data_IF_255907581863
#
_entry.id   IF_255907581863
#
_cell.length_a   1.000
_cell.length_b   1.000
_cell.length_c   1.000
_cell.angle_alpha   90.00
_cell.angle_beta   90.00
_cell.angle_gamma   90.00
#
_symmetry.space_group_name_H-M   'P 1'
#
loop_
_entity.id
_entity.type
_entity.pdbx_description
1 polymer ?
#
# COMPACT_ATOMS: atom_id res chain seq x y z
N UNK A 1 -17.97 1.85 18.31
CA UNK A 1 -17.62 0.83 18.62
C UNK A 1 -16.82 0.01 16.96
N UNK A 2 -17.44 -0.10 16.00
CA UNK A 2 -16.93 -0.94 14.83
C UNK A 2 -15.42 -0.83 14.07
N UNK A 3 -15.26 0.87 14.42
CA UNK A 3 -13.88 1.26 13.91
C UNK A 3 -12.25 1.42 14.33
N UNK A 4 -12.90 0.81 16.14
CA UNK A 4 -11.44 1.14 16.98
C UNK A 4 -10.65 -0.44 15.96
N UNK A 5 -11.05 -0.90 15.78
CA UNK A 5 -9.91 -2.18 15.08
C UNK A 5 -9.67 -1.79 13.58
N UNK A 6 -9.68 -0.34 13.02
CA UNK A 6 -9.61 -0.54 11.68
C UNK A 6 -8.37 0.29 11.28
N UNK A 7 -7.92 -0.21 10.37
CA UNK A 7 -6.36 -0.26 9.53
C UNK A 7 -6.24 0.03 8.26
N UNK A 8 -5.92 0.90 7.45
CA UNK A 8 -5.71 1.24 6.26
C UNK A 8 -4.33 1.00 5.94
N UNK A 9 -3.97 0.62 5.00
CA UNK A 9 -2.26 0.65 4.46
C UNK A 9 -2.11 1.13 3.21
N UNK A 10 -1.67 1.50 2.73
CA UNK A 10 -1.93 2.14 0.86
C UNK A 10 -0.60 2.50 0.75
N UNK A 11 -0.39 1.76 -0.18
CA UNK A 11 1.18 1.62 -1.16
C UNK A 11 1.09 2.19 -1.91
N UNK A 12 1.24 3.63 -2.71
CA UNK A 12 1.51 3.80 -3.93
C UNK A 12 2.35 5.44 -4.46
N UNK A 13 2.31 5.69 -5.67
CA UNK A 13 3.24 6.81 -6.13
C UNK A 13 3.27 8.21 -6.09
N UNK A 14 1.59 8.27 -6.07
CA UNK A 14 0.85 9.83 -5.79
C UNK A 14 -0.28 9.43 -5.36
N UNK A 15 -0.85 10.53 -4.20
CA UNK A 15 -1.83 10.64 -3.95
C UNK A 15 -2.31 12.26 -4.01
N UNK A 16 -3.28 12.62 -4.68
CA UNK A 16 -3.79 13.79 -5.30
C UNK A 16 -4.97 14.26 -5.25
N UNK A 17 -5.83 12.74 -5.48
CA UNK A 17 -7.45 13.01 -5.29
C UNK A 17 -8.17 13.27 -4.12
N UNK A 18 -9.18 14.34 -4.48
CA UNK A 18 -9.75 15.02 -3.40
C UNK A 18 -10.74 14.22 -2.06
N UNK A 19 -11.48 13.34 -3.45
CA UNK A 19 -12.09 13.25 -2.76
C UNK A 19 -11.76 11.64 -1.55
N UNK A 20 -10.35 10.72 -2.38
CA UNK A 20 -9.96 9.66 -1.54
C UNK A 20 -9.27 10.44 -0.02
N UNK A 21 -8.67 11.82 -0.48
CA UNK A 21 -7.94 12.37 0.79
C UNK A 21 -9.46 12.84 1.80
N UNK A 22 -10.04 13.23 1.36
CA UNK A 22 -11.60 13.88 2.33
C UNK A 22 -11.82 12.62 3.31
N UNK A 23 -11.95 10.94 2.57
CA UNK A 23 -12.40 9.75 2.98
C UNK A 23 -11.03 9.47 3.54
N UNK A 24 -10.02 9.55 3.39
CA UNK A 24 -8.58 9.17 4.71
C UNK A 24 -9.10 10.39 5.96
N UNK A 25 -9.25 11.36 5.78
CA UNK A 25 -9.09 12.26 6.71
C UNK A 25 -10.94 11.77 7.74
N UNK A 26 -12.03 11.62 7.52
CA UNK A 26 -13.19 11.15 7.85
C UNK A 26 -12.62 9.78 8.78
N UNK A 27 -12.30 8.72 8.20
CA UNK A 27 -11.52 7.30 8.50
C UNK A 27 -10.50 7.83 9.85
N UNK A 28 -9.56 8.69 9.85
CA UNK A 28 -8.50 9.18 11.04
C UNK A 28 -9.54 9.83 12.01
N UNK A 29 -10.58 10.44 11.36
CA UNK A 29 -11.43 11.15 12.93
C UNK A 29 -12.46 10.14 13.60
N UNK A 30 -12.63 8.86 13.09
CA UNK A 30 -13.45 8.03 13.75
C UNK A 30 -12.23 7.11 14.59
N UNK A 31 -11.01 7.02 14.28
CA UNK A 31 -10.25 6.35 14.60
C UNK A 31 -9.18 5.12 13.98
N UNK A 32 -9.73 5.12 12.92
CA UNK A 32 -9.04 4.44 11.87
C UNK A 32 -7.92 4.73 11.99
N UNK A 33 -6.57 3.90 12.17
CA UNK A 33 -5.69 4.10 11.87
C UNK A 33 -4.95 3.79 10.19
N UNK A 34 -4.31 5.17 9.44
CA UNK A 34 -3.96 5.09 8.33
C UNK A 34 -2.86 5.00 8.30
N UNK A 35 -2.03 3.87 7.59
CA UNK A 35 -0.34 4.20 7.04
C UNK A 35 -0.69 4.54 5.66
N UNK A 36 0.10 5.58 5.17
CA UNK A 36 0.51 5.90 3.89
C UNK A 36 1.98 5.83 3.32
N UNK A 37 2.30 4.94 2.28
CA UNK A 37 3.46 4.92 1.89
C UNK A 37 3.54 5.30 0.12
N UNK A 38 3.97 6.94 0.54
CA UNK A 38 3.85 7.64 -0.88
C UNK A 38 5.32 7.89 -1.16
N UNK A 39 5.50 7.49 -2.77
CA UNK A 39 6.58 7.67 -3.05
C UNK A 39 7.07 9.19 -3.39
N UNK A 40 6.12 9.79 -4.25
CA UNK A 40 6.49 10.87 -4.82
C UNK A 40 5.03 12.14 -4.49
N UNK A 41 4.07 12.59 -4.98
CA UNK A 41 3.26 14.01 -4.74
C UNK A 41 2.25 13.26 -3.55
N UNK A 42 2.32 13.51 -2.58
CA UNK A 42 1.03 13.60 -1.37
C UNK A 42 0.65 15.08 -1.09
N UNK A 43 -0.92 15.23 -1.57
CA UNK A 43 -1.79 16.46 -1.26
C UNK A 43 -2.33 16.51 0.22
N UNK A 44 -2.41 14.91 1.22
CA UNK A 44 -2.27 15.09 2.49
C UNK A 44 -1.48 15.43 3.28
N UNK A 45 -2.30 15.84 4.39
CA UNK A 45 -1.23 16.77 5.59
C UNK A 45 -1.58 15.44 7.06
N UNK A 46 -1.13 15.00 7.18
CA UNK A 46 -1.01 13.82 8.37
C UNK A 46 -0.37 14.48 9.63
N UNK A 47 -1.15 14.26 10.74
CA UNK A 47 -0.58 14.58 11.81
C UNK A 47 -1.63 15.64 12.82
N UNK A 48 -1.91 16.59 12.14
CA UNK A 48 -3.35 17.79 12.35
C UNK A 48 -4.32 17.07 13.70
N UNK A 49 -4.16 17.55 14.83
CA UNK A 49 -5.12 17.01 15.80
C UNK A 49 -6.80 17.37 15.27
N UNK A 50 -7.35 16.68 15.07
CA UNK A 50 -8.57 16.84 14.63
C UNK A 50 -9.17 16.35 13.19
N UNK A 51 -8.58 15.97 12.83
CA UNK A 51 -8.30 15.81 11.54
C UNK A 51 -7.53 14.78 11.07
N UNK A 52 -6.47 14.54 10.95
CA UNK A 52 -5.24 13.84 10.68
C UNK A 52 -4.55 12.96 11.89
N UNK A 53 -5.05 13.07 12.94
CA UNK A 53 -4.33 12.37 14.09
C UNK A 53 -3.57 10.93 13.69
N UNK A 54 -4.62 10.26 13.73
CA UNK A 54 -4.72 9.05 13.14
C UNK A 54 -3.82 8.36 11.82
N UNK A 55 -3.25 9.45 10.63
CA UNK A 55 -2.77 9.63 9.66
C UNK A 55 -1.41 9.26 9.82
N UNK A 56 -0.41 8.30 9.35
CA UNK A 56 1.17 8.99 9.14
C UNK A 56 1.60 8.51 8.00
N UNK A 57 2.26 9.38 6.65
CA UNK A 57 2.91 9.67 5.98
C UNK A 57 4.01 9.37 5.93
N UNK A 58 4.45 8.18 4.84
CA UNK A 58 6.14 8.10 5.20
C UNK A 58 6.68 7.95 3.38
N UNK A 59 7.85 8.66 3.12
CA UNK A 59 8.03 8.09 1.35
C UNK A 59 9.62 7.64 1.43
N UNK A 60 9.97 6.31 0.55
CA UNK A 60 10.86 5.70 0.76
C UNK A 60 11.18 5.59 -0.49
N UNK A 61 12.41 6.22 -0.71
CA UNK A 61 13.44 5.98 -2.04
C UNK A 61 14.64 5.31 -1.88
N UNK A 62 14.28 4.32 -2.55
CA UNK A 62 15.46 3.20 -2.52
C UNK A 62 16.57 3.09 -3.81
N UNK A 63 17.20 1.62 -3.61
CA UNK A 63 18.21 1.75 -4.66
C UNK A 63 17.18 1.32 -6.63
N UNK A 64 16.19 0.86 -5.68
CA UNK A 64 16.01 0.52 -7.54
C UNK A 64 14.20 1.33 -7.12
N UNK A 65 13.56 1.14 -8.82
CA UNK A 65 12.58 2.67 -8.67
C UNK A 65 11.20 1.07 -8.68
N UNK A 66 10.41 1.47 -7.44
CA UNK A 66 9.57 0.71 -6.79
C UNK A 66 8.22 1.04 -7.57
N UNK A 67 7.29 0.80 -8.19
CA UNK A 67 6.13 1.02 -8.88
C UNK A 67 4.61 0.37 -8.43
N UNK A 68 4.73 -0.36 -7.17
CA UNK A 68 3.72 -1.31 -6.83
C UNK A 68 2.86 -0.38 -6.00
N UNK A 69 1.58 -0.79 -6.67
CA UNK A 69 0.43 0.16 -6.02
C UNK A 69 -0.44 -1.26 -4.96
N UNK A 70 -0.21 -1.06 -3.54
CA UNK A 70 -1.10 -2.26 -3.03
C UNK A 70 -2.20 -1.36 -1.40
N UNK A 71 -3.05 -1.91 -1.71
CA UNK A 71 -4.35 -1.48 -0.96
C UNK A 71 -4.65 -2.39 0.13
N UNK A 72 -4.26 -1.83 1.54
CA UNK A 72 -4.45 -2.62 2.49
C UNK A 72 -5.67 -2.23 3.42
N UNK A 73 -6.71 -3.08 3.80
CA UNK A 73 -7.86 -2.59 4.82
C UNK A 73 -7.86 -3.67 5.98
N UNK A 74 -7.87 -3.59 6.95
CA UNK A 74 -8.20 -4.21 7.93
C UNK A 74 -10.07 -3.54 8.69
N UNK A 75 -10.35 -4.67 8.48
CA UNK A 75 -12.39 -4.48 9.17
C UNK A 75 -12.62 -5.68 9.70
N UNK A 76 -13.22 -5.37 11.04
CA UNK A 76 -13.78 -6.79 11.88
C UNK A 76 -12.70 -7.69 11.64
N UNK A 77 -11.30 -7.65 11.98
CA UNK A 77 -10.50 -8.60 12.16
C UNK A 77 -9.70 -9.16 10.92
N UNK A 78 -10.36 -9.15 9.89
CA UNK A 78 -9.88 -9.37 8.45
C UNK A 78 -9.21 -8.08 7.95
N UNK A 79 -8.17 -9.01 6.54
CA UNK A 79 -7.25 -8.48 6.15
C UNK A 79 -7.73 -8.25 4.49
N UNK A 80 -8.33 -7.49 4.06
CA UNK A 80 -8.72 -7.16 2.60
C UNK A 80 -7.49 -6.22 2.06
N UNK A 81 -7.21 -7.20 1.03
CA UNK A 81 -6.20 -7.30 0.24
C UNK A 81 -6.16 -6.74 -1.34
N UNK A 82 -5.60 -6.14 -2.19
CA UNK A 82 -5.31 -5.47 -3.74
C UNK A 82 -4.14 -5.04 -4.22
N UNK A 83 -3.93 -5.53 -5.66
CA UNK A 83 -3.21 -4.63 -6.32
C UNK A 83 -3.40 -4.01 -7.20
N UNK A 84 -3.36 -3.19 -7.25
CA UNK A 84 -3.74 -1.59 -8.07
C UNK A 84 -2.66 -1.54 -9.27
N UNK A 85 -3.19 -1.39 -10.66
CA UNK A 85 -2.77 -0.01 -11.61
C UNK A 85 -2.48 0.94 -11.19
N UNK A 86 -3.36 1.65 -10.06
CA UNK A 86 -3.52 3.46 -10.38
C UNK A 86 -3.01 3.75 -8.81
N UNK A 87 -2.57 5.03 -8.99
CA UNK A 87 -2.68 6.03 -7.94
C UNK A 87 -3.49 6.47 -7.63
N UNK A 88 -3.66 6.96 -6.52
CA UNK A 88 -4.83 7.92 -5.80
C UNK A 88 -5.00 9.11 -6.59
N UNK A 89 -4.88 9.56 -7.93
CA UNK A 89 -4.98 10.92 -8.81
C UNK A 89 -6.38 10.92 -9.43
N UNK A 90 -6.97 11.95 -9.35
CA UNK A 90 -8.04 12.14 -10.03
C UNK A 90 -8.43 11.93 -11.54
N UNK A 91 -6.75 11.59 -12.53
CA UNK A 91 -6.82 11.35 -13.24
C UNK A 91 -6.89 10.02 -13.53
N UNK A 92 -6.51 9.32 -12.32
CA UNK A 92 -6.41 7.48 -12.50
C UNK A 92 -7.87 7.28 -11.96
N UNK A 93 -8.79 8.22 -10.79
CA UNK A 93 -10.08 7.78 -10.77
C UNK A 93 -11.18 7.75 -11.58
N UNK A 94 -10.84 8.98 -12.63
CA UNK A 94 -11.98 9.45 -12.97
C UNK A 94 -11.77 9.60 -14.56
N UNK A 95 -10.58 9.47 -14.78
CA UNK A 95 -10.02 9.26 -16.85
C UNK A 95 -9.55 8.22 -17.22
N UNK A 96 -9.03 7.19 -16.25
CA UNK A 96 -8.54 6.76 -17.02
C UNK A 96 -9.24 4.88 -16.56
N UNK A 97 -9.07 3.63 -17.41
CA UNK A 97 -9.62 2.72 -17.23
C UNK A 97 -8.25 1.89 -16.27
N UNK A 98 -8.13 1.24 -15.03
CA UNK A 98 -7.43 1.08 -14.01
C UNK A 98 -8.34 -0.28 -13.45
N UNK A 99 -7.33 -1.00 -12.99
CA UNK A 99 -7.53 -2.22 -12.41
C UNK A 99 -6.87 -2.57 -10.99
N UNK A 100 -7.59 -3.12 -9.74
CA UNK A 100 -7.57 -3.63 -8.59
C UNK A 100 -8.38 -5.09 -8.49
N UNK A 101 -7.40 -5.91 -8.26
CA UNK A 101 -7.24 -7.17 -8.42
C UNK A 101 -6.99 -7.80 -7.15
N UNK A 102 -8.77 -8.31 -6.14
CA UNK A 102 -8.37 -8.79 -4.81
C UNK A 102 -7.55 -9.84 -5.01
N UNK A 103 -7.07 -9.83 -4.01
CA UNK A 103 -5.85 -10.94 -3.35
C UNK A 103 -6.57 -11.47 -2.54
N UNK A 104 -6.88 -13.09 -2.79
CA UNK A 104 -7.47 -14.07 -2.20
C UNK A 104 -7.27 -15.14 -1.59
N UNK A 105 -5.92 -15.69 -2.14
CA UNK A 105 -5.19 -16.66 -1.38
C UNK A 105 -4.43 -16.04 -0.16
N UNK A 106 -4.43 -17.15 0.88
CA UNK A 106 -3.98 -16.53 2.67
C UNK A 106 -2.79 -16.12 2.27
N UNK A 107 -2.04 -17.52 1.88
CA UNK A 107 -0.50 -17.11 1.98
C UNK A 107 0.12 -15.76 1.21
N UNK A 108 -0.36 -15.63 -0.28
CA UNK A 108 0.26 -14.14 -0.65
C UNK A 108 -0.44 -12.79 0.21
N UNK A 109 -1.93 -12.81 0.72
CA UNK A 109 -2.53 -11.82 1.94
C UNK A 109 -1.12 -11.85 2.90
N UNK A 110 -0.75 -12.35 3.25
CA UNK A 110 -0.40 -12.77 4.19
C UNK A 110 1.25 -12.23 3.95
N UNK A 111 1.87 -12.61 2.94
CA UNK A 111 3.29 -12.11 1.82
C UNK A 111 3.04 -10.51 1.78
N UNK A 112 1.82 -10.38 1.27
CA UNK A 112 1.89 -8.44 0.73
C UNK A 112 1.46 -7.92 1.86
N UNK A 113 1.36 -8.52 2.97
CA UNK A 113 1.12 -7.26 4.09
C UNK A 113 2.00 -7.24 4.96
N UNK A 114 3.05 -8.71 4.78
CA UNK A 114 4.62 -8.16 5.56
C UNK A 114 5.66 -7.49 4.38
N UNK A 115 5.49 -8.08 3.34
CA UNK A 115 6.14 -6.32 2.84
C UNK A 115 5.92 -4.94 2.86
N UNK A 116 4.66 -5.18 2.90
CA UNK A 116 3.59 -3.34 3.55
C UNK A 116 4.22 -3.39 4.92
N UNK A 117 4.84 -4.27 5.83
CA UNK A 117 4.84 -3.56 7.36
C UNK A 117 6.38 -3.23 6.92
N UNK A 118 7.03 -3.98 6.22
CA UNK A 118 8.85 -4.06 6.25
C UNK A 118 9.26 -2.35 5.89
N UNK A 119 8.12 -1.78 5.11
CA UNK A 119 7.91 -0.43 4.78
C UNK A 119 7.56 0.47 6.04
N UNK A 120 6.67 -0.22 6.93
CA UNK A 120 6.48 0.63 8.07
C UNK A 120 7.00 0.61 9.36
N UNK A 121 8.67 0.12 9.57
CA UNK A 121 9.64 -0.20 10.07
C UNK A 121 9.98 1.23 10.50
N UNK A 122 9.91 1.21 11.97
CA UNK A 122 10.74 2.72 11.87
C UNK A 122 12.47 2.60 11.91
N UNK A 123 12.58 1.40 11.57
CA UNK A 123 14.30 1.33 11.62
C UNK A 123 14.52 1.38 10.27
N UNK A 124 13.87 1.73 9.22
CA UNK A 124 14.54 1.27 8.22
C UNK A 124 14.53 3.08 7.23
N UNK A 125 15.60 3.45 6.25
CA UNK A 125 15.88 4.52 6.01
C UNK A 125 14.82 4.91 4.94
N UNK A 126 13.79 6.23 5.54
CA UNK A 126 12.40 6.83 4.68
C UNK A 126 12.32 8.46 5.30
N UNK A 127 11.73 8.95 4.72
CA UNK A 127 11.42 10.65 4.71
C UNK A 127 9.88 10.46 5.81
N UNK A 128 9.52 10.84 6.48
CA UNK A 128 8.42 11.16 7.03
C UNK A 128 7.64 12.76 7.33
N UNK A 129 6.62 12.97 6.51
CA UNK A 129 6.04 14.05 6.33
C UNK A 129 5.14 14.46 7.66
N UNK A 130 5.39 15.78 7.92
CA UNK A 130 4.99 16.19 9.50
C UNK A 130 3.64 17.05 9.05
N UNK A 131 2.62 17.59 9.91
CA UNK A 131 1.68 18.09 10.45
C UNK A 131 1.85 19.58 9.54
N UNK A 132 3.12 20.31 9.21
CA UNK A 132 3.50 21.47 8.18
C UNK A 132 3.60 20.84 6.77
N UNK A 133 3.46 19.59 6.69
CA UNK A 133 3.98 19.55 5.10
C UNK A 133 5.49 18.72 4.75
N UNK A 134 6.15 19.16 5.33
CA UNK A 134 7.66 18.69 5.35
C UNK A 134 7.79 17.75 5.69
N UNK A 135 8.73 17.04 5.16
CA UNK A 135 9.44 15.68 4.66
C UNK A 135 10.50 15.59 5.65
N UNK A 136 10.79 15.53 6.48
CA UNK A 136 11.96 15.07 7.49
C UNK A 136 12.27 14.08 7.50
N UNK A 137 13.87 13.23 7.03
CA UNK A 137 14.36 12.32 6.75
C UNK A 137 14.65 11.44 7.87
N UNK A 138 14.61 10.29 7.91
CA UNK A 138 15.32 9.30 8.65
C UNK A 138 16.14 8.63 8.19
N UNK A 139 17.78 9.05 8.34
CA UNK A 139 18.84 8.11 7.98
C UNK A 139 18.96 7.00 8.62
N UNK A 140 19.20 5.30 8.28
CA UNK A 140 19.69 4.30 8.61
C UNK A 140 20.36 3.78 7.57
N UNK A 141 20.96 2.38 7.88
CA UNK A 141 21.81 1.79 6.67
C UNK A 141 20.71 0.72 6.71
N UNK A 142 19.85 0.56 7.07
CA UNK A 142 18.59 -0.76 6.51
C UNK A 142 17.66 -0.10 5.42
N UNK A 143 17.95 -0.63 4.41
CA UNK A 143 17.77 -0.06 3.07
C UNK A 143 16.08 -1.34 2.54
N UNK A 144 14.99 -0.63 3.00
CA UNK A 144 14.06 -1.75 2.62
C UNK A 144 14.02 -2.78 1.62
N UNK A 145 14.50 -2.70 0.21
CA UNK A 145 14.67 -3.23 -0.53
C UNK A 145 15.80 -4.42 -0.64
N UNK A 146 16.37 -4.23 -0.08
CA UNK A 146 17.45 -5.68 0.90
C UNK A 146 16.88 -6.22 1.71
N UNK A 147 16.48 -5.69 3.07
CA UNK A 147 15.16 -6.15 3.88
C UNK A 147 14.34 -7.26 3.29
N UNK A 148 13.58 -6.74 1.91
CA UNK A 148 12.49 -8.16 1.22
C UNK A 148 13.33 -8.62 0.56
N UNK A 149 14.50 -8.78 0.20
CA UNK A 149 15.06 -9.75 -0.60
C UNK A 149 15.41 -10.81 0.11
N UNK A 150 15.02 -11.01 1.66
CA UNK A 150 15.74 -12.13 2.81
C UNK A 150 13.73 -12.49 2.88
N UNK A 151 12.82 -12.36 1.84
CA UNK A 151 11.43 -12.91 1.92
C UNK A 151 11.90 -14.20 0.64
N UNK A 152 11.78 -15.40 1.34
CA UNK A 152 11.87 -16.43 0.82
C UNK A 152 10.60 -16.20 -0.29
N UNK A 153 11.06 -16.95 -1.86
CA UNK A 153 10.48 -17.13 -2.99
C UNK A 153 8.92 -17.97 -2.59
N UNK A 154 7.59 -17.17 -2.73
CA UNK A 154 6.47 -18.05 -2.38
C UNK A 154 6.36 -19.44 -3.28
N UNK A 155 6.41 -20.43 -3.08
CA UNK A 155 6.25 -21.33 -4.32
C UNK A 155 4.84 -21.55 -4.45
N UNK A 156 3.93 -20.90 -5.56
CA UNK A 156 2.84 -20.96 -5.93
C UNK A 156 2.75 -22.24 -6.76
N UNK A 157 1.92 -22.92 -6.01
CA UNK A 157 1.82 -24.48 -6.96
C UNK A 157 0.88 -23.80 -8.13
N UNK A 158 1.46 -24.97 -9.17
CA UNK A 158 1.07 -24.12 -10.66
C UNK A 158 -0.69 -24.43 -10.69
N UNK A 159 -1.99 -23.57 -10.52
CA UNK A 159 -3.12 -23.70 -10.22
C UNK A 159 -3.64 -24.22 -11.93
N UNK A 160 -4.76 -25.48 -11.33
CA UNK A 160 -5.29 -26.13 -12.67
C UNK A 160 -5.60 -25.08 -13.89
N UNK A 161 -5.80 -23.83 -13.40
CA UNK A 161 -6.34 -22.89 -14.93
C UNK A 161 -5.11 -22.51 -15.55
N UNK A 162 -3.85 -22.64 -14.66
CA UNK A 162 -2.68 -22.38 -15.41
C UNK A 162 -2.10 -23.61 -16.67
N UNK A 163 -2.28 -24.73 -15.80
CA UNK A 163 -1.94 -25.99 -16.57
C UNK A 163 -3.27 -26.26 -17.81
N UNK A 164 -3.70 -25.81 -17.57
CA UNK A 164 -5.40 -25.70 -19.13
C UNK A 164 -5.03 -24.83 -20.01
N UNK A 165 -4.74 -23.41 -19.52
CA UNK A 165 -4.00 -22.35 -20.29
C UNK A 165 -3.02 -23.11 -21.16
N UNK A 166 -1.70 -23.25 -20.38
CA UNK A 166 -0.76 -24.07 -21.43
C UNK A 166 -1.29 -25.30 -22.07
N UNK A 167 -1.99 -25.80 -21.68
CA UNK A 167 -2.18 -27.36 -22.53
C UNK A 167 -3.21 -26.60 -23.47
N UNK A 168 -4.02 -25.40 -23.63
CA UNK A 168 -4.47 -24.59 -24.47
C UNK A 168 -3.53 -24.36 -25.79
N UNK A 169 -2.64 -23.92 -25.51
CA UNK A 169 -1.98 -23.04 -26.05
C UNK A 169 -0.91 -24.40 -27.03
N UNK A 170 -0.56 -25.49 -26.16
CA UNK A 170 -0.05 -26.59 -27.06
C UNK A 170 -0.47 -27.25 -28.12
N UNK A 171 -1.89 -26.84 -28.08
CA UNK A 171 -2.61 -27.61 -29.19
C UNK A 171 -2.66 -27.15 -30.63
N UNK A 172 -1.93 -25.90 -30.45
CA UNK A 172 -1.69 -25.55 -31.98
C UNK A 172 -0.85 -25.17 -32.99
N UNK A 173 0.13 -26.02 -32.35
CA UNK A 173 1.38 -26.56 -32.90
C UNK A 173 0.83 -28.23 -33.33
#
# INVERSE_FOLDING_TARGET
TAFQNGHIILKMNALTDKDIIDALYLASQTGVKVDLIVRGICCLVPGRQGLSENIRVISVIGRYLEHTRAFVFRHNGEWLSYLSSADLMTRNTEKRLELAVKVNDPVIKEHLRSILFTYLDPEINHYRLDEEGIYLGHRSDIDVQLKQNEFKAIQIKESNLWQKFKAMLTKHE
#
